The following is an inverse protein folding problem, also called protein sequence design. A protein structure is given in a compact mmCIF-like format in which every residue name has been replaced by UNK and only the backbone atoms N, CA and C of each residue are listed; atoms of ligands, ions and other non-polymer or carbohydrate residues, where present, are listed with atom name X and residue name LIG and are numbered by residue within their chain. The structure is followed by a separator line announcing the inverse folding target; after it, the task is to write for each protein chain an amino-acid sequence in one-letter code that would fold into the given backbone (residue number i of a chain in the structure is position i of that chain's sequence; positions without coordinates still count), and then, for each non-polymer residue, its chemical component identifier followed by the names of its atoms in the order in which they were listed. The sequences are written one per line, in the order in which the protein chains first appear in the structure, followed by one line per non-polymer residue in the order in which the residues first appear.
data_IF_003837081731
#
_entry.id   IF_003837081731
#
_cell.length_a   1.000
_cell.length_b   1.000
_cell.length_c   1.000
_cell.angle_alpha   90.00
_cell.angle_beta   90.00
_cell.angle_gamma   90.00
#
_symmetry.space_group_name_H-M   'P 1'
#
loop_
_entity.id
_entity.type
_entity.pdbx_description
1 polymer ?
#
# COMPACT_ATOMS: atom_id res chain seq x y z
N UNK A 1 2.10 -20.44 -6.02
CA UNK A 1 3.35 -20.31 -5.18
C UNK A 1 3.35 -18.65 -4.10
N UNK A 2 3.07 -19.01 -3.18
CA UNK A 2 3.62 -17.48 -2.27
C UNK A 2 4.64 -17.23 -2.87
N UNK A 3 5.00 -15.91 -3.91
CA UNK A 3 6.69 -15.59 -3.74
C UNK A 3 6.85 -14.17 -2.83
N UNK A 4 7.59 -14.86 -2.15
CA UNK A 4 8.66 -13.81 -1.11
C UNK A 4 8.96 -13.05 -1.70
N UNK A 5 8.76 -11.69 -0.88
CA UNK A 5 9.27 -10.45 -1.33
C UNK A 5 11.13 -10.75 -1.25
N UNK A 6 11.53 -10.68 -2.59
CA UNK A 6 13.15 -10.28 -2.63
C UNK A 6 13.95 -8.84 -2.12
N UNK A 7 15.00 -8.92 -2.23
CA UNK A 7 15.67 -7.61 -2.25
C UNK A 7 15.70 -6.22 -2.82
N UNK A 8 15.12 -6.33 -4.35
CA UNK A 8 14.58 -5.40 -5.02
C UNK A 8 12.72 -5.38 -4.63
N UNK A 9 12.15 -6.06 -3.88
CA UNK A 9 11.12 -5.54 -3.04
C UNK A 9 10.79 -4.86 -2.41
N UNK A 10 12.18 -5.35 -1.27
CA UNK A 10 12.34 -4.56 0.24
C UNK A 10 12.49 -3.21 -0.25
N UNK A 11 13.86 -2.82 -1.51
CA UNK A 11 13.79 -1.60 -1.87
C UNK A 11 12.52 -0.81 -2.22
N UNK A 12 11.89 -1.52 -2.84
CA UNK A 12 10.72 -0.19 -3.71
C UNK A 12 9.75 -0.13 -2.47
N UNK A 13 9.70 -0.87 -1.20
CA UNK A 13 9.11 -0.90 0.05
C UNK A 13 9.21 -0.08 0.66
N UNK A 14 11.45 0.13 1.07
CA UNK A 14 11.64 1.34 1.82
C UNK A 14 11.03 2.97 0.73
N UNK A 15 11.52 2.79 -0.32
CA UNK A 15 11.16 3.77 -1.10
C UNK A 15 9.76 4.55 -1.31
N UNK A 16 8.86 3.77 -0.94
CA UNK A 16 7.32 3.84 -1.50
C UNK A 16 7.12 4.13 0.58
N UNK A 17 8.05 3.86 1.40
CA UNK A 17 7.93 4.41 2.73
C UNK A 17 8.21 5.93 3.09
N UNK A 18 9.80 6.14 2.28
CA UNK A 18 9.67 6.97 2.47
C UNK A 18 9.27 8.45 1.82
N UNK A 19 8.39 7.76 0.80
CA UNK A 19 7.40 8.73 -0.47
C UNK A 19 6.29 9.02 0.88
N UNK A 20 6.16 8.25 1.93
CA UNK A 20 5.30 8.65 2.80
C UNK A 20 3.80 7.67 3.57
N UNK A 21 4.17 6.51 2.81
CA UNK A 21 3.31 5.69 2.84
C UNK A 21 3.93 4.55 4.13
N UNK A 22 2.83 4.19 4.67
CA UNK A 22 3.13 3.39 5.91
C UNK A 22 3.74 1.83 5.33
N UNK A 23 4.99 1.70 6.10
CA UNK A 23 5.50 0.38 5.59
C UNK A 23 4.40 -0.98 5.86
N UNK A 24 3.90 -0.94 6.23
CA UNK A 24 2.96 -2.56 6.23
C UNK A 24 1.93 -2.26 5.04
N UNK A 25 1.37 -1.16 4.90
CA UNK A 25 0.88 -0.80 3.50
C UNK A 25 1.90 -1.34 2.09
N UNK A 26 3.35 -0.44 2.64
CA UNK A 26 4.44 -0.25 1.17
C UNK A 26 4.21 -2.35 0.89
N UNK A 27 4.73 -3.13 1.99
CA UNK A 27 4.74 -4.13 2.15
C UNK A 27 3.56 -5.24 1.36
N UNK A 28 2.31 -5.10 1.45
CA UNK A 28 1.04 -5.06 1.21
C UNK A 28 0.89 -5.03 -0.10
N UNK A 29 1.14 -3.67 -0.44
CA UNK A 29 1.26 -3.14 -1.77
C UNK A 29 1.97 -3.39 -3.17
N UNK A 30 2.80 -3.96 -2.42
CA UNK A 30 4.50 -4.40 -3.58
C UNK A 30 3.95 -6.23 -3.13
N UNK A 31 3.49 -6.60 -2.44
CA UNK A 31 2.88 -8.53 -2.23
C UNK A 31 2.20 -8.60 -3.40
N UNK A 32 0.79 -7.83 -3.31
CA UNK A 32 -0.17 -7.75 -3.91
C UNK A 32 -0.41 -7.50 -5.42
N UNK A 33 0.66 -6.88 -5.91
CA UNK A 33 0.72 -6.40 -6.93
C UNK A 33 1.60 -7.67 -7.90
N UNK A 34 2.16 -8.39 -7.40
CA UNK A 34 2.76 -9.78 -7.87
C UNK A 34 1.88 -10.57 -7.92
N UNK A 35 1.28 -10.61 -6.75
CA UNK A 35 0.35 -11.96 -6.69
C UNK A 35 -1.13 -11.99 -7.08
N UNK A 36 -1.26 -10.71 -7.48
CA UNK A 36 -2.60 -9.97 -8.30
C UNK A 36 -3.60 -10.43 -7.42
N UNK A 37 -3.51 -11.04 -6.76
CA UNK A 37 -5.46 -11.94 -5.91
C UNK A 37 -4.86 -12.48 -4.59
N UNK A 38 -5.04 -12.24 -3.49
CA UNK A 38 -4.61 -12.86 -2.34
C UNK A 38 -5.64 -13.08 -1.42
N UNK A 39 -5.60 -14.03 -0.54
CA UNK A 39 -6.27 -14.39 1.04
C UNK A 39 -6.10 -13.30 2.25
N UNK A 40 -6.96 -12.55 2.71
CA UNK A 40 -5.95 -12.50 4.06
C UNK A 40 -4.82 -13.36 4.74
N UNK A 41 -4.93 -14.45 4.74
CA UNK A 41 -3.82 -15.14 5.11
C UNK A 41 -2.73 -15.33 4.90
N UNK A 42 -2.59 -15.08 3.39
CA UNK A 42 -1.40 -15.28 2.24
C UNK A 42 -0.72 -13.82 2.46
N UNK A 43 -1.60 -12.74 2.98
CA UNK A 43 -1.07 -11.25 3.08
C UNK A 43 -0.31 -11.44 4.75
N UNK A 44 -1.13 -11.78 5.61
CA UNK A 44 -0.36 -11.82 6.83
C UNK A 44 0.98 -12.66 6.48
N UNK A 45 0.89 -13.23 6.59
CA UNK A 45 2.58 -14.77 6.05
C UNK A 45 3.50 -13.77 5.09
N UNK A 46 2.89 -13.15 4.05
CA UNK A 46 4.01 -12.58 3.19
C UNK A 46 4.30 -10.62 3.46
N UNK A 47 3.68 -10.71 3.89
CA UNK A 47 3.60 -8.92 4.54
C UNK A 47 4.23 -9.13 5.84
N UNK A 48 4.13 -9.87 6.48
CA UNK A 48 4.70 -10.53 8.11
C UNK A 48 3.86 -9.19 9.03
N UNK A 49 2.48 -9.67 8.61
CA UNK A 49 1.49 -8.61 9.34
C UNK A 49 0.61 -9.89 10.31
N UNK A 50 0.15 -9.24 11.34
CA UNK A 50 -0.86 -9.50 12.12
C UNK A 50 -2.08 -8.52 12.07
N UNK A 51 -3.30 -9.90 11.63
CA UNK A 51 -4.59 -10.03 11.71
C UNK A 51 -5.20 -8.42 11.14
N UNK A 52 -4.92 -7.82 12.72
CA UNK A 52 -5.27 -6.43 12.93
C UNK A 52 -4.78 -5.42 12.00
N UNK A 53 -3.45 -5.70 11.51
CA UNK A 53 -2.59 -4.67 10.79
C UNK A 53 -3.08 -4.99 9.39
N UNK A 54 -2.99 -6.28 8.98
CA UNK A 54 -3.45 -6.90 7.37
C UNK A 54 -4.92 -5.72 7.34
N UNK A 55 -5.60 -5.60 8.13
CA UNK A 55 -7.43 -5.28 8.08
C UNK A 55 -6.89 -4.19 7.97
N UNK A 56 -6.19 -2.82 9.20
CA UNK A 56 -6.29 -1.34 8.56
C UNK A 56 -5.56 -1.23 7.27
N UNK A 57 -4.59 -1.86 6.97
CA UNK A 57 -3.97 -1.68 5.49
C UNK A 57 -5.12 -2.21 4.77
N UNK A 58 -5.91 -2.82 4.61
CA UNK A 58 -6.54 -3.35 3.60
C UNK A 58 -8.28 -1.85 3.70
N UNK A 59 -8.30 -1.58 4.67
CA UNK A 59 -9.08 -0.39 5.18
C UNK A 59 -8.59 0.64 4.70
N UNK A 60 -7.64 1.22 4.45
CA UNK A 60 -6.79 2.29 3.66
C UNK A 60 -6.69 2.01 2.27
N UNK A 61 -6.42 0.30 1.99
CA UNK A 61 -5.86 0.26 0.40
C UNK A 61 -7.46 0.52 -0.31
N UNK A 62 -8.60 0.41 0.50
CA UNK A 62 -9.98 0.19 -0.06
C UNK A 62 -10.88 1.46 -0.06
N UNK A 63 -10.30 2.59 1.12
CA UNK A 63 -10.70 4.16 1.04
C UNK A 63 -10.04 4.65 -0.56
N UNK A 64 -8.76 4.31 -0.79
CA UNK A 64 -8.04 4.75 -1.85
C UNK A 64 -8.26 4.03 -2.94
N UNK A 65 -9.27 3.28 -3.04
CA UNK A 65 -9.75 2.73 -4.06
C UNK A 65 -8.89 1.86 -4.68
N UNK A 66 -7.39 1.42 -4.38
CA UNK A 66 -6.55 0.51 -4.69
C UNK A 66 -6.59 -1.01 -5.11
N UNK A 67 -7.01 -1.55 -3.78
CA UNK A 67 -8.18 -2.75 -3.52
C UNK A 67 -9.37 -3.23 -3.55
N UNK A 68 -10.25 -4.30 -4.33
CA UNK A 68 -11.38 -4.37 -3.90
C UNK A 68 -11.18 -5.86 -3.05
N UNK A 69 -12.51 -5.95 -2.12
CA UNK A 69 -12.36 -7.14 -1.08
C UNK A 69 -13.72 -7.95 -1.96
N UNK A 70 -13.53 -9.86 -1.85
CA UNK A 70 -14.33 -10.26 -1.71
C UNK A 70 -14.29 -11.31 -1.31
N UNK A 71 -15.68 -12.01 -0.87
CA UNK A 71 -16.23 -13.04 -0.07
C UNK A 71 -15.95 -14.31 -0.91
N UNK A 72 -15.36 -15.09 -0.54
CA UNK A 72 -15.10 -16.21 -0.87
C UNK A 72 -15.80 -17.27 -0.04
N UNK A 73 -16.89 -17.98 -0.57
CA UNK A 73 -17.85 -19.00 0.09
C UNK A 73 -17.03 -19.81 0.52
N UNK A 74 -17.33 -20.89 1.50
CA UNK A 74 -16.33 -22.11 1.35
C UNK A 74 -17.87 -23.11 1.23
N UNK A 75 -17.63 -24.47 0.87
CA UNK A 75 -18.65 -25.20 0.65
C UNK A 75 -18.81 -26.19 2.42
N UNK A 76 -18.48 -25.65 2.75
CA UNK A 76 -18.48 -26.09 4.55
C UNK A 76 -18.15 -25.24 5.89
N UNK A 77 -18.33 -25.81 7.11
CA UNK A 77 -18.13 -25.22 8.24
C UNK A 77 -17.30 -24.04 8.72
N UNK A 78 -17.24 -22.97 9.14
CA UNK A 78 -16.68 -21.98 9.37
C UNK A 78 -16.71 -20.65 8.93
N UNK A 79 -15.59 -19.50 9.12
CA UNK A 79 -16.04 -18.30 8.65
C UNK A 79 -15.57 -18.31 6.72
N UNK A 80 -16.31 -17.45 6.43
CA UNK A 80 -16.27 -16.97 5.15
C UNK A 80 -14.47 -16.37 4.64
N UNK A 81 -13.63 -16.73 3.95
CA UNK A 81 -12.53 -16.02 3.31
C UNK A 81 -12.85 -14.72 2.97
N UNK A 82 -12.06 -14.04 3.30
CA UNK A 82 -12.14 -12.88 2.59
C UNK A 82 -10.54 -11.99 0.98
N UNK A 83 -10.94 -12.44 0.30
CA UNK A 83 -9.94 -12.26 -0.62
C UNK A 83 -9.57 -10.45 -1.28
N UNK A 84 -8.59 -10.53 -1.51
CA UNK A 84 -8.03 -9.23 -2.42
C UNK A 84 -7.49 -9.09 -3.56
N UNK A 85 -7.64 -8.14 -4.05
CA UNK A 85 -7.51 -7.94 -6.06
C UNK A 85 -6.65 -6.69 -5.84
N UNK A 86 -6.12 -6.48 -6.17
CA UNK A 86 -5.41 -5.02 -7.15
C UNK A 86 -6.80 -4.31 -8.00
N UNK A 87 -7.02 -2.92 -8.14
CA UNK A 87 -7.47 -2.33 -8.91
C UNK A 87 -6.56 -1.68 -9.79
N UNK A 88 -5.72 -1.50 -9.41
CA UNK A 88 -4.25 -0.34 -10.09
C UNK A 88 -3.18 -1.20 -10.77
N UNK A 89 -2.22 -1.13 -11.65
CA UNK A 89 -1.32 -1.26 -11.64
C UNK A 89 0.16 -0.58 -10.53
N UNK A 90 0.81 -1.70 -10.22
CA UNK A 90 1.98 -0.70 -9.06
C UNK A 90 2.35 0.43 -9.48
N UNK A 91 2.56 0.61 -10.97
CA UNK A 91 2.70 2.00 -11.53
C UNK A 91 2.27 2.61 -11.57
N UNK A 92 1.00 2.55 -11.31
CA UNK A 92 -0.28 3.98 -11.52
C UNK A 92 -0.43 4.11 -9.66
N UNK A 93 -0.05 3.71 -8.91
CA UNK A 93 0.21 3.60 -7.55
C UNK A 93 1.08 4.60 -7.42
N UNK A 94 2.52 4.05 -8.06
CA UNK A 94 3.47 5.30 -7.90
C UNK A 94 3.26 6.22 -8.39
N UNK A 95 2.79 6.32 -9.65
CA UNK A 95 2.18 8.00 -10.34
C UNK A 95 2.04 9.00 -9.35
N UNK A 96 0.91 8.18 -8.57
CA UNK A 96 0.03 8.86 -7.90
C UNK A 96 0.37 9.82 -6.70
N UNK A 97 1.26 8.34 -5.85
CA UNK A 97 2.57 9.15 -4.72
C UNK A 97 3.16 9.64 -5.41
N UNK A 98 3.98 9.83 -6.54
CA UNK A 98 4.81 11.27 -7.01
C UNK A 98 4.54 12.00 -6.96
N UNK A 99 3.40 12.19 -7.83
CA UNK A 99 2.62 13.39 -7.95
C UNK A 99 2.43 14.71 -6.76
N UNK A 100 1.64 13.24 -5.84
CA UNK A 100 0.94 13.90 -4.75
C UNK A 100 2.42 13.98 -3.58
N UNK A 101 3.75 13.61 -3.83
CA UNK A 101 4.71 14.36 -2.98
C UNK A 101 5.91 15.57 -3.69
N UNK A 102 5.46 15.61 -5.19
CA UNK A 102 5.60 16.55 -5.99
C UNK A 102 4.61 18.03 -5.45
N UNK A 103 3.49 18.02 -5.22
CA UNK A 103 2.85 18.48 -4.94
C UNK A 103 2.91 19.20 -3.72
N UNK A 104 3.08 18.46 -2.77
CA UNK A 104 3.56 18.63 -1.35
C UNK A 104 4.90 19.10 -1.17
N UNK A 105 6.22 19.21 -1.84
CA UNK A 105 7.55 19.78 -1.96
C UNK A 105 7.09 21.05 -2.37
N UNK A 106 6.52 21.24 -3.61
CA UNK A 106 6.59 23.02 -4.12
C UNK A 106 5.36 23.80 -3.25
N UNK A 107 4.51 23.17 -2.95
CA UNK A 107 4.08 23.86 -1.69
C UNK A 107 5.07 24.39 -0.27
N UNK A 108 5.96 22.78 0.24
CA UNK A 108 6.69 23.77 1.23
C UNK A 108 7.58 24.88 0.77
N UNK A 109 8.25 24.60 -0.57
CA UNK A 109 9.22 25.54 -1.03
C UNK A 109 8.75 27.14 -0.82
N UNK A 110 7.28 27.08 -1.58
CA UNK A 110 6.30 28.29 -1.50
C UNK A 110 6.79 28.98 0.06
N UNK A 111 6.06 28.15 0.87
CA UNK A 111 5.94 28.28 2.74
C UNK A 111 7.14 29.08 3.16
N UNK A 112 8.48 28.20 2.51
CA UNK A 112 9.77 28.61 2.87
C UNK A 112 9.82 30.56 2.01
N UNK A 113 9.61 30.31 1.08
CA UNK A 113 9.94 31.34 0.46
C UNK A 113 9.03 32.96 0.75
N UNK A 114 8.44 32.22 1.49
CA UNK A 114 7.50 33.04 2.36
C UNK A 114 7.94 33.85 3.29
N UNK A 115 7.89 32.72 4.35
CA UNK A 115 8.87 32.31 5.23
C UNK A 115 9.83 33.60 5.58
N UNK A 116 10.91 33.27 4.20
CA UNK A 116 11.87 34.27 4.12
C UNK A 116 12.08 35.76 4.07
N UNK A 117 10.67 36.41 3.06
CA UNK A 117 10.17 37.47 2.56
C UNK A 117 10.23 38.11 3.78
N UNK A 118 9.66 37.21 4.95
CA UNK A 118 8.50 38.27 6.04
C UNK A 118 9.51 38.49 6.82
N UNK A 119 10.72 38.04 6.85
CA UNK A 119 12.31 38.57 8.10
C UNK A 119 13.11 39.08 7.93
N UNK A 120 12.73 39.73 6.33
CA UNK A 120 13.97 40.59 5.69
C UNK A 120 13.60 42.10 6.01
#
# INVERSE_FOLDING_TARGET
MVSELTESDEKVINLLTEAGLNRNIARVVVFLSKAGEAVSRDIERAANLRQPEVSLAMKELKEWGWVKERELKKKGKGRPLKSYKMTKELREIVQELVQKKREEIKKIEKDLDELESMVK
#
